data_IF_867780322309
#
_entry.id   IF_867780322309
#
_cell.length_a   1.000
_cell.length_b   1.000
_cell.length_c   1.000
_cell.angle_alpha   90.00
_cell.angle_beta   90.00
_cell.angle_gamma   90.00
#
_symmetry.space_group_name_H-M   'P 1'
#
loop_
_entity.id
_entity.type
_entity.pdbx_description
1 polymer ?
#
# COMPACT_ATOMS: atom_id res chain seq x y z
N UNK A 1 -19.04 32.75 -54.40
CA UNK A 1 -17.58 33.58 -54.00
C UNK A 1 -17.14 32.82 -52.45
N UNK A 2 -15.87 32.14 -52.56
CA UNK A 2 -15.59 31.45 -51.45
C UNK A 2 -14.15 32.66 -50.70
N UNK A 3 -15.09 32.62 -49.49
CA UNK A 3 -13.74 33.38 -48.25
C UNK A 3 -12.77 32.42 -48.06
N UNK A 4 -11.41 32.59 -47.55
CA UNK A 4 -10.92 31.39 -47.06
C UNK A 4 -10.69 31.78 -45.54
N UNK A 5 -10.44 30.77 -44.58
CA UNK A 5 -10.59 31.08 -43.14
C UNK A 5 -8.94 30.88 -42.80
N UNK A 6 -8.16 32.02 -42.29
CA UNK A 6 -6.89 32.02 -41.76
C UNK A 6 -6.38 31.72 -40.88
N UNK A 7 -5.61 30.45 -40.33
CA UNK A 7 -5.46 29.96 -38.84
C UNK A 7 -3.88 30.79 -38.83
N UNK A 8 -4.48 31.58 -37.41
CA UNK A 8 -3.38 32.09 -36.90
C UNK A 8 -2.48 30.91 -35.97
N UNK A 9 -1.35 30.45 -36.29
CA UNK A 9 -0.68 29.95 -35.66
C UNK A 9 0.31 30.80 -34.48
N UNK A 10 0.37 30.94 -33.24
CA UNK A 10 1.52 32.06 -32.42
C UNK A 10 2.35 30.78 -31.55
N UNK A 11 3.44 30.18 -31.59
CA UNK A 11 4.40 30.04 -30.89
C UNK A 11 4.34 29.29 -29.87
N UNK A 12 5.00 28.56 -29.94
CA UNK A 12 5.81 27.88 -27.98
C UNK A 12 6.59 29.05 -27.56
N UNK A 13 6.33 28.84 -25.92
CA UNK A 13 7.12 29.24 -25.03
C UNK A 13 7.36 27.56 -24.38
N UNK A 14 8.23 27.45 -24.48
CA UNK A 14 8.69 26.22 -23.17
C UNK A 14 9.56 26.52 -21.69
N UNK A 15 8.01 26.16 -20.94
CA UNK A 15 8.76 26.41 -19.23
C UNK A 15 8.68 25.44 -18.82
N UNK A 16 9.95 24.98 -18.77
CA UNK A 16 10.57 24.44 -17.69
C UNK A 16 10.23 23.30 -16.44
N UNK A 17 10.23 21.85 -16.55
CA UNK A 17 10.41 21.02 -15.42
C UNK A 17 11.19 21.27 -14.39
N UNK A 18 11.05 22.21 -13.57
CA UNK A 18 11.64 21.45 -12.23
C UNK A 18 10.84 20.46 -11.34
N UNK A 19 12.34 19.32 -11.57
CA UNK A 19 11.66 17.92 -10.15
C UNK A 19 12.60 18.48 -8.83
N UNK A 20 12.39 19.08 -8.06
CA UNK A 20 12.66 19.22 -6.81
C UNK A 20 12.44 18.38 -5.52
N UNK A 21 13.11 17.35 -5.73
CA UNK A 21 13.37 16.50 -4.69
C UNK A 21 14.79 16.70 -4.03
N UNK A 22 15.06 17.33 -3.18
CA UNK A 22 16.33 17.03 -2.14
C UNK A 22 17.57 17.97 -2.70
N UNK A 23 18.04 18.68 -2.25
CA UNK A 23 19.08 19.52 -1.52
C UNK A 23 19.09 20.57 -0.45
N UNK A 24 19.30 19.85 0.79
CA UNK A 24 19.68 20.82 1.92
C UNK A 24 21.07 20.85 1.83
N UNK A 25 21.27 21.87 1.05
CA UNK A 25 22.92 22.11 1.06
C UNK A 25 23.66 22.56 2.84
N UNK A 26 24.00 21.71 3.38
CA UNK A 26 25.14 21.84 4.75
C UNK A 26 26.73 22.31 4.58
N UNK A 27 26.98 23.71 4.50
CA UNK A 27 27.79 23.93 4.67
C UNK A 27 28.18 23.69 5.96
N UNK A 28 29.71 23.04 5.80
CA UNK A 28 30.82 22.48 6.44
C UNK A 28 31.95 22.71 6.34
N UNK A 29 31.86 24.04 7.38
CA UNK A 29 33.52 24.46 7.50
C UNK A 29 34.23 23.57 8.53
N UNK A 30 34.71 22.28 8.62
CA UNK A 30 35.85 22.24 9.46
C UNK A 30 37.43 21.76 8.49
N UNK A 31 37.93 21.45 9.16
CA UNK A 31 39.66 21.22 8.53
C UNK A 31 39.78 20.26 9.72
N UNK A 32 40.13 18.48 9.27
CA UNK A 32 41.33 18.25 10.53
C UNK A 32 41.81 17.07 9.65
N UNK A 33 43.10 16.52 9.66
CA UNK A 33 43.70 15.64 9.33
C UNK A 33 43.47 14.34 9.97
N UNK A 34 43.22 13.28 9.64
CA UNK A 34 43.93 12.04 10.13
C UNK A 34 43.87 10.26 8.81
N UNK A 35 45.08 9.67 8.98
CA UNK A 35 45.41 8.69 8.60
C UNK A 35 44.58 7.91 8.71
N UNK A 36 44.06 7.09 7.66
CA UNK A 36 43.56 5.25 7.36
C UNK A 36 44.94 4.49 7.62
N UNK A 37 44.56 3.70 8.20
CA UNK A 37 45.22 2.58 8.65
C UNK A 37 44.50 1.88 8.48
N UNK A 38 45.35 0.44 7.08
CA UNK A 38 44.87 -1.02 7.09
C UNK A 38 44.77 -1.55 8.26
N UNK A 39 43.58 -2.71 7.65
CA UNK A 39 43.51 -3.98 8.82
C UNK A 39 43.24 -4.87 8.26
N UNK A 40 43.63 -5.90 6.99
CA UNK A 40 43.29 -7.17 6.88
C UNK A 40 43.34 -8.05 7.85
N UNK A 41 42.88 -9.20 8.01
CA UNK A 41 43.06 -10.36 9.32
C UNK A 41 42.09 -11.20 8.15
N UNK A 42 42.72 -12.46 7.35
CA UNK A 42 41.99 -13.61 7.27
C UNK A 42 41.84 -14.71 8.42
N UNK A 43 40.69 -15.64 8.26
CA UNK A 43 40.57 -17.23 8.66
C UNK A 43 39.21 -16.97 8.54
N UNK A 44 38.98 -18.66 8.39
CA UNK A 44 39.79 -19.73 8.17
C UNK A 44 38.59 -21.04 7.40
N UNK A 45 39.24 -22.05 6.44
CA UNK A 45 38.57 -22.89 5.87
C UNK A 45 38.08 -23.79 7.52
N UNK A 46 36.70 -24.91 7.42
CA UNK A 46 36.50 -25.69 7.80
C UNK A 46 35.90 -26.58 6.84
N UNK A 47 36.71 -28.13 6.96
CA UNK A 47 36.70 -29.46 6.86
C UNK A 47 34.99 -29.81 6.51
N UNK A 48 34.58 -29.96 5.81
CA UNK A 48 34.26 -31.27 5.18
C UNK A 48 34.25 -32.93 6.11
N UNK A 49 32.93 -33.33 5.85
CA UNK A 49 32.70 -34.93 6.27
C UNK A 49 31.79 -35.11 5.44
N UNK A 50 32.68 -36.73 4.84
CA UNK A 50 31.62 -37.43 3.80
C UNK A 50 31.15 -38.40 4.64
N UNK A 51 29.76 -38.99 4.61
CA UNK A 51 29.07 -40.10 5.36
C UNK A 51 29.19 -41.12 4.09
N UNK A 52 29.74 -42.18 3.86
CA UNK A 52 29.59 -43.23 3.24
C UNK A 52 29.11 -44.59 3.66
N UNK A 53 28.60 -45.44 2.86
CA UNK A 53 28.24 -46.54 3.26
C UNK A 53 27.62 -47.12 4.27
N UNK A 54 26.35 -48.23 3.97
CA UNK A 54 26.41 -49.34 3.23
C UNK A 54 25.16 -49.53 3.19
N UNK A 55 24.13 -50.36 2.19
CA UNK A 55 23.69 -51.82 1.68
C UNK A 55 23.07 -52.44 2.73
N UNK A 56 21.83 -52.92 1.33
CA UNK A 56 21.43 -54.12 1.47
C UNK A 56 19.62 -54.14 0.80
N UNK A 57 19.53 -53.93 -0.16
CA UNK A 57 18.18 -54.66 -0.96
C UNK A 57 18.23 -55.32 -2.12
N UNK A 58 17.44 -56.51 -2.59
CA UNK A 58 18.10 -56.75 -3.91
C UNK A 58 17.26 -56.50 -5.37
N UNK A 59 17.77 -56.43 -5.96
CA UNK A 59 17.45 -56.43 -7.89
C UNK A 59 16.04 -56.70 -8.10
N UNK A 60 15.68 -56.34 -9.07
CA UNK A 60 14.62 -56.35 -9.91
C UNK A 60 14.61 -55.84 -11.10
N UNK A 61 15.06 -56.32 -11.83
CA UNK A 61 15.50 -56.33 -13.54
C UNK A 61 13.98 -56.03 -14.41
N UNK A 62 13.98 -55.00 -15.16
CA UNK A 62 12.62 -54.62 -15.94
C UNK A 62 13.33 -53.98 -17.17
N UNK A 63 13.19 -54.18 -19.19
CA UNK A 63 14.27 -53.03 -19.58
C UNK A 63 13.59 -52.44 -19.67
N UNK A 64 13.74 -50.99 -20.41
CA UNK A 64 13.58 -49.89 -21.01
C UNK A 64 12.47 -49.77 -22.28
N UNK A 65 12.90 -48.49 -23.01
CA UNK A 65 13.34 -47.54 -22.94
C UNK A 65 12.71 -46.23 -22.77
N UNK A 66 13.02 -44.77 -22.71
CA UNK A 66 13.33 -43.95 -23.00
C UNK A 66 12.37 -42.73 -23.41
N UNK A 67 12.03 -41.92 -22.13
CA UNK A 67 12.26 -40.06 -23.14
C UNK A 67 11.76 -39.56 -21.65
N UNK A 68 12.69 -39.31 -20.63
CA UNK A 68 12.73 -38.01 -19.79
C UNK A 68 13.18 -36.83 -20.82
N UNK A 69 12.25 -35.72 -20.75
CA UNK A 69 13.24 -34.47 -20.90
C UNK A 69 13.13 -33.77 -20.10
N UNK A 70 14.54 -33.84 -19.52
CA UNK A 70 15.51 -33.31 -19.03
C UNK A 70 15.10 -31.59 -18.68
N UNK A 71 14.56 -30.80 -18.37
CA UNK A 71 14.71 -29.35 -18.78
C UNK A 71 16.28 -29.20 -17.53
N UNK A 72 16.97 -28.58 -18.53
CA UNK A 72 18.27 -28.22 -18.22
C UNK A 72 18.15 -26.93 -17.61
N UNK A 73 18.17 -26.22 -16.49
CA UNK A 73 17.97 -25.17 -16.05
C UNK A 73 19.87 -24.42 -16.15
N UNK A 74 19.56 -23.86 -17.33
CA UNK A 74 20.52 -23.00 -17.29
C UNK A 74 20.72 -21.78 -16.62
N UNK A 75 21.57 -21.96 -15.31
CA UNK A 75 21.58 -20.65 -14.98
C UNK A 75 22.41 -19.16 -15.54
N UNK A 76 21.78 -18.95 -16.55
CA UNK A 76 22.35 -17.62 -17.23
C UNK A 76 22.49 -16.60 -16.17
N UNK A 77 23.62 -16.10 -15.47
CA UNK A 77 23.96 -14.85 -14.82
C UNK A 77 23.25 -13.90 -16.22
N UNK A 78 22.39 -12.84 -15.45
CA UNK A 78 21.85 -11.68 -16.37
C UNK A 78 22.84 -11.16 -16.36
N UNK A 79 23.54 -11.05 -17.76
CA UNK A 79 24.73 -9.65 -18.21
C UNK A 79 23.75 -8.54 -17.80
N UNK A 80 24.28 -7.00 -17.77
CA UNK A 80 24.12 -5.87 -17.06
C UNK A 80 23.47 -5.53 -18.67
N UNK A 81 23.02 -5.90 -19.68
CA UNK A 81 22.35 -5.37 -20.67
C UNK A 81 21.39 -5.72 -20.73
N UNK A 82 20.81 -7.04 -20.25
CA UNK A 82 19.99 -7.81 -20.10
C UNK A 82 18.81 -7.01 -19.21
N UNK A 83 19.41 -6.15 -18.20
CA UNK A 83 18.79 -5.84 -17.24
C UNK A 83 18.34 -4.33 -17.99
N UNK A 84 18.90 -3.38 -18.89
CA UNK A 84 18.83 -2.48 -19.35
C UNK A 84 17.25 -2.58 -20.36
N UNK A 85 17.59 -3.82 -20.82
CA UNK A 85 16.56 -4.26 -21.89
C UNK A 85 15.11 -4.40 -21.40
N UNK A 86 15.06 -5.03 -20.24
CA UNK A 86 14.19 -4.87 -19.29
C UNK A 86 13.17 -4.02 -18.93
N UNK A 87 14.25 -3.05 -18.30
CA UNK A 87 13.40 -1.44 -17.87
C UNK A 87 13.08 -0.91 -18.90
N UNK A 88 13.48 -0.70 -20.21
CA UNK A 88 13.10 -0.24 -21.47
C UNK A 88 11.85 -0.34 -21.83
N UNK A 89 12.03 -2.08 -21.87
CA UNK A 89 10.18 -2.60 -22.14
C UNK A 89 8.95 -2.73 -21.17
N UNK A 90 9.71 -2.32 -20.05
CA UNK A 90 8.55 -1.71 -19.13
C UNK A 90 8.41 -0.11 -18.99
N UNK A 91 9.13 0.69 -19.57
CA UNK A 91 8.43 1.91 -19.68
C UNK A 91 8.31 1.97 -20.90
N UNK A 92 8.54 1.48 -22.38
CA UNK A 92 7.78 1.22 -23.28
C UNK A 92 6.05 0.78 -22.86
N UNK A 93 5.98 -0.28 -22.28
CA UNK A 93 4.45 -0.49 -21.97
C UNK A 93 3.64 0.45 -20.80
N UNK A 94 4.53 1.25 -20.07
CA UNK A 94 3.94 2.08 -19.24
C UNK A 94 3.55 3.19 -20.48
N UNK A 95 3.88 3.99 -21.23
CA UNK A 95 4.46 5.09 -22.22
C UNK A 95 3.03 4.61 -22.85
N UNK A 96 2.97 3.40 -23.07
CA UNK A 96 1.67 3.14 -24.07
C UNK A 96 0.38 2.70 -24.02
N UNK A 97 -0.35 2.87 -22.45
CA UNK A 97 -0.76 2.91 -21.60
C UNK A 97 -1.43 4.36 -21.28
N UNK A 98 -0.56 5.40 -21.39
CA UNK A 98 -0.33 6.83 -20.60
C UNK A 98 -1.27 6.85 -22.10
N UNK A 99 -0.79 6.99 -23.27
CA UNK A 99 -1.03 7.53 -24.65
C UNK A 99 -2.52 6.67 -24.98
N UNK A 100 -2.79 5.73 -24.60
CA UNK A 100 -4.51 5.44 -25.16
C UNK A 100 -5.09 5.82 -23.70
N UNK A 101 -4.97 6.10 -22.46
CA UNK A 101 -5.69 6.88 -21.63
C UNK A 101 -6.01 8.38 -21.90
N UNK A 102 -4.89 9.31 -23.04
CA UNK A 102 -5.04 10.37 -23.05
C UNK A 102 -6.09 10.88 -24.03
N UNK A 103 -6.05 9.35 -25.35
CA UNK A 103 -7.11 9.27 -26.80
C UNK A 103 -8.54 8.56 -26.65
N UNK A 104 -8.65 8.28 -25.89
CA UNK A 104 -9.94 7.59 -25.39
C UNK A 104 -10.21 8.57 -24.59
N UNK A 105 -10.61 10.19 -25.15
CA UNK A 105 -11.74 10.90 -25.03
C UNK A 105 -13.51 10.44 -24.26
N UNK A 106 -13.40 10.20 -23.76
CA UNK A 106 -14.48 9.98 -22.76
C UNK A 106 -15.72 11.34 -23.31
N UNK A 107 -16.27 10.72 -24.61
CA UNK A 107 -17.13 11.40 -24.55
C UNK A 107 -18.11 11.69 -23.08
N UNK A 108 -19.05 12.21 -22.58
CA UNK A 108 -19.45 11.93 -21.66
C UNK A 108 -20.71 11.60 -22.20
N UNK A 109 -21.52 10.30 -22.32
CA UNK A 109 -22.51 9.89 -22.73
C UNK A 109 -23.70 9.88 -22.02
N UNK A 110 -24.16 10.88 -22.23
CA UNK A 110 -25.83 11.93 -22.38
C UNK A 110 -26.18 10.43 -22.51
N UNK A 111 -26.82 9.34 -22.03
CA UNK A 111 -27.46 8.57 -22.27
C UNK A 111 -28.98 9.06 -20.97
N UNK A 112 -29.89 8.89 -21.52
CA UNK A 112 -31.24 9.16 -21.13
C UNK A 112 -30.41 7.90 -19.64
N UNK A 113 -31.04 8.47 -18.38
CA UNK A 113 -30.68 7.90 -17.20
C UNK A 113 -31.70 6.56 -17.44
N UNK A 114 -31.23 4.87 -17.85
CA UNK A 114 -31.92 3.93 -17.96
C UNK A 114 -32.73 4.09 -16.39
N UNK A 115 -34.03 3.76 -16.36
CA UNK A 115 -34.79 3.88 -15.41
C UNK A 115 -34.29 2.75 -14.30
N UNK A 116 -33.84 3.93 -13.61
CA UNK A 116 -33.09 3.09 -11.78
C UNK A 116 -34.07 2.25 -11.58
N UNK A 117 -33.70 0.80 -11.97
CA UNK A 117 -34.68 -0.24 -11.78
C UNK A 117 -34.45 -0.13 -10.00
N UNK A 118 -35.98 0.54 -9.19
CA UNK A 118 -35.92 0.00 -7.92
C UNK A 118 -35.41 -1.05 -7.30
N UNK A 119 -34.26 -1.19 -6.88
CA UNK A 119 -34.31 -2.56 -6.24
C UNK A 119 -35.64 -2.64 -5.33
N UNK A 120 -35.93 -3.83 -5.15
CA UNK A 120 -36.22 -4.66 -4.11
C UNK A 120 -36.32 -3.88 -2.42
N UNK A 121 -37.24 -3.26 -1.97
CA UNK A 121 -36.93 -1.98 -0.94
C UNK A 121 -36.39 -2.93 0.60
N UNK A 122 -34.66 -3.12 0.35
CA UNK A 122 -34.44 -3.90 1.60
C UNK A 122 -34.58 -3.41 3.18
N UNK A 123 -35.25 -1.63 3.11
CA UNK A 123 -35.45 -1.81 4.55
C UNK A 123 -33.85 -0.96 5.06
N UNK A 124 -32.97 -0.61 4.04
CA UNK A 124 -31.37 0.42 4.49
C UNK A 124 -31.58 1.03 3.73
N UNK A 125 -32.43 2.84 3.97
CA UNK A 125 -32.40 3.44 3.61
C UNK A 125 -31.01 4.09 3.71
N UNK A 126 -30.51 3.90 2.64
CA UNK A 126 -28.96 4.87 2.69
C UNK A 126 -28.48 5.60 1.92
N UNK A 127 -30.05 6.49 1.80
CA UNK A 127 -30.08 7.99 0.82
C UNK A 127 -28.86 8.97 1.40
N UNK A 128 -28.18 9.08 2.24
CA UNK A 128 -27.05 10.06 3.07
C UNK A 128 -26.27 9.78 3.74
N UNK A 129 -25.62 8.42 3.32
CA UNK A 129 -24.43 7.82 4.01
C UNK A 129 -23.08 8.91 2.91
N UNK A 130 -22.22 9.45 3.77
CA UNK A 130 -21.12 10.57 2.85
C UNK A 130 -20.31 9.07 2.64
N UNK A 131 -19.98 8.21 2.82
CA UNK A 131 -18.82 7.10 2.74
C UNK A 131 -19.79 6.27 1.58
N UNK A 132 -20.94 6.38 1.55
CA UNK A 132 -21.42 5.47 0.45
C UNK A 132 -21.87 6.41 -0.62
N UNK A 133 -21.15 6.15 -1.69
CA UNK A 133 -21.04 6.85 -3.16
C UNK A 133 -21.65 5.91 -4.72
N UNK A 134 -21.67 6.74 -5.16
CA UNK A 134 -21.72 5.95 -6.75
C UNK A 134 -21.15 6.14 -7.40
N UNK A 135 -20.52 4.82 -8.20
CA UNK A 135 -19.64 4.65 -8.95
C UNK A 135 -20.20 4.34 -10.21
N UNK A 136 -19.21 4.41 -11.26
CA UNK A 136 -19.21 3.49 -12.19
C UNK A 136 -17.67 2.20 -12.55
N UNK A 137 -18.30 1.05 -13.18
CA UNK A 137 -17.07 0.09 -13.54
C UNK A 137 -17.70 -0.62 -14.35
N UNK A 138 -16.50 -0.69 -15.46
CA UNK A 138 -16.45 -1.02 -16.53
C UNK A 138 -16.83 -2.63 -16.40
N UNK A 139 -17.51 -3.12 -17.15
CA UNK A 139 -18.03 -4.63 -17.31
C UNK A 139 -17.25 -5.21 -18.56
N UNK A 140 -17.56 -6.41 -18.87
CA UNK A 140 -16.77 -7.39 -20.04
C UNK A 140 -17.91 -6.95 -21.45
N UNK A 141 -18.48 -6.56 -20.89
CA UNK A 141 -19.91 -6.05 -21.83
C UNK A 141 -19.28 -5.13 -22.53
N UNK A 142 -19.71 -4.74 -23.91
CA UNK A 142 -19.05 -3.73 -25.16
C UNK A 142 -20.30 -3.34 -25.59
N UNK A 143 -20.20 -1.70 -25.78
CA UNK A 143 -21.28 -1.26 -26.35
C UNK A 143 -21.10 -1.16 -28.23
N UNK A 144 -19.80 -1.42 -28.04
CA UNK A 144 -19.48 -0.97 -29.73
C UNK A 144 -17.95 -1.81 -29.97
N UNK A 145 -17.17 -1.82 -30.69
CA UNK A 145 -15.72 -2.49 -30.44
C UNK A 145 -14.72 -1.60 -29.76
N UNK A 146 -14.56 -0.47 -29.05
CA UNK A 146 -13.91 0.07 -28.69
C UNK A 146 -14.22 0.87 -27.30
N UNK A 147 -15.58 0.55 -26.84
CA UNK A 147 -16.48 0.85 -25.51
C UNK A 147 -17.08 -0.29 -24.48
N UNK A 148 -16.27 -0.25 -23.45
CA UNK A 148 -17.31 -1.23 -22.35
C UNK A 148 -18.13 -0.10 -21.63
N UNK A 149 -19.15 -1.44 -21.56
CA UNK A 149 -20.53 -0.87 -21.03
C UNK A 149 -20.03 -0.42 -19.37
N UNK A 150 -20.18 0.79 -18.76
CA UNK A 150 -20.33 1.05 -17.54
C UNK A 150 -21.44 0.26 -16.36
N UNK A 151 -21.49 -0.19 -15.57
CA UNK A 151 -22.33 -0.66 -14.74
C UNK A 151 -22.13 0.27 -13.01
N UNK A 152 -23.24 1.16 -12.78
CA UNK A 152 -23.45 1.20 -11.63
C UNK A 152 -23.56 0.54 -10.57
N UNK A 153 -22.60 0.55 -9.82
CA UNK A 153 -22.97 0.38 -8.04
C UNK A 153 -22.36 1.27 -6.81
N UNK A 154 -22.92 1.08 -5.47
CA UNK A 154 -22.51 1.75 -4.54
C UNK A 154 -21.48 0.95 -3.88
N UNK A 155 -20.63 2.10 -3.87
CA UNK A 155 -19.09 1.85 -3.26
C UNK A 155 -18.93 2.28 -2.18
N UNK A 156 -18.20 2.00 -1.15
CA UNK A 156 -17.51 2.47 -0.04
C UNK A 156 -16.43 2.58 0.14
N UNK A 157 -15.97 3.88 0.58
CA UNK A 157 -14.87 4.53 0.58
C UNK A 157 -14.30 4.36 2.41
N UNK A 158 -13.56 3.33 2.77
CA UNK A 158 -13.31 2.79 4.03
C UNK A 158 -11.59 2.51 4.32
N UNK A 159 -11.91 4.12 5.12
CA UNK A 159 -10.04 3.94 5.65
C UNK A 159 -9.61 3.41 6.75
N UNK A 160 -10.30 2.69 7.42
CA UNK A 160 -9.88 1.47 8.29
C UNK A 160 -9.49 0.05 7.34
N UNK A 161 -9.99 -0.43 5.82
CA UNK A 161 -9.68 -1.33 5.52
C UNK A 161 -8.53 -1.29 4.87
N UNK A 162 -7.11 -1.81 5.76
CA UNK A 162 -5.75 -2.03 5.06
C UNK A 162 -5.83 -3.30 4.50
N UNK A 163 -6.66 -4.36 4.32
CA UNK A 163 -6.60 -5.73 3.25
C UNK A 163 -6.70 -5.46 1.78
N UNK A 164 -6.94 -4.28 1.03
CA UNK A 164 -7.52 -4.00 -0.12
C UNK A 164 -8.87 -3.63 -0.38
N UNK A 165 -8.55 -3.28 -1.77
CA UNK A 165 -10.17 -2.96 -1.97
C UNK A 165 -11.05 -4.46 -1.94
N UNK A 166 -12.17 -4.18 -2.14
CA UNK A 166 -13.38 -5.49 -2.23
C UNK A 166 -13.76 -5.04 -3.37
N UNK A 167 -14.85 -6.07 -3.87
CA UNK A 167 -15.34 -6.11 -4.70
C UNK A 167 -16.36 -7.57 -4.16
N UNK A 168 -17.88 -7.23 -4.38
CA UNK A 168 -18.36 -8.70 -4.21
C UNK A 168 -18.52 -10.12 -5.49
N UNK A 169 -18.57 -11.07 -5.25
CA UNK A 169 -18.43 -12.00 -6.22
C UNK A 169 -20.14 -12.12 -7.19
N UNK A 170 -21.21 -11.43 -6.28
CA UNK A 170 -22.37 -11.13 -7.33
C UNK A 170 -22.58 -10.39 -8.22
N UNK A 171 -21.89 -9.07 -7.63
CA UNK A 171 -21.85 -7.71 -8.74
C UNK A 171 -20.78 -7.93 -9.87
N UNK A 172 -19.97 -9.00 -9.52
CA UNK A 172 -18.66 -9.68 -11.07
C UNK A 172 -19.72 -10.37 -12.19
N UNK A 173 -20.07 -11.41 -11.25
CA UNK A 173 -21.00 -12.36 -12.06
C UNK A 173 -21.75 -11.73 -12.88
N UNK A 174 -23.31 -11.53 -11.52
CA UNK A 174 -24.40 -10.96 -12.57
C UNK A 174 -24.35 -9.88 -13.59
N UNK A 175 -23.39 -9.38 -12.99
CA UNK A 175 -23.59 -7.27 -13.36
C UNK A 175 -22.36 -7.21 -14.51
N UNK A 176 -20.92 -7.20 -14.01
CA UNK A 176 -20.55 -7.06 -14.94
C UNK A 176 -19.65 -7.95 -15.67
N UNK A 177 -20.56 -9.28 -15.56
CA UNK A 177 -20.34 -10.33 -16.62
C UNK A 177 -19.10 -11.12 -16.87
N UNK A 178 -18.61 -10.85 -15.79
CA UNK A 178 -17.03 -11.62 -15.64
C UNK A 178 -17.25 -13.41 -15.13
N UNK A 179 -16.49 -14.00 -15.52
CA UNK A 179 -16.49 -15.44 -15.08
C UNK A 179 -15.36 -16.16 -13.55
N UNK A 180 -15.77 -17.04 -12.80
CA UNK A 180 -14.92 -17.72 -12.22
C UNK A 180 -12.97 -17.61 -13.00
N UNK A 181 -13.44 -18.21 -13.82
CA UNK A 181 -11.71 -18.66 -14.90
C UNK A 181 -11.63 -17.18 -14.99
N UNK A 182 -11.96 -15.94 -14.56
CA UNK A 182 -10.88 -14.24 -14.67
C UNK A 182 -10.79 -14.11 -13.41
N UNK A 183 -10.81 -14.85 -12.35
CA UNK A 183 -10.22 -15.01 -10.63
C UNK A 183 -8.69 -15.15 -10.91
N UNK A 184 -8.10 -14.08 -10.94
CA UNK A 184 -6.30 -14.30 -10.44
C UNK A 184 -6.64 -15.07 -9.19
N UNK A 185 -4.96 -15.78 -8.78
CA UNK A 185 -4.91 -15.89 -7.38
C UNK A 185 -4.56 -14.96 -6.28
N UNK A 186 -4.63 -15.76 -5.23
CA UNK A 186 -4.26 -14.46 -3.90
C UNK A 186 -2.79 -14.49 -3.82
N UNK A 187 -2.05 -13.47 -3.47
CA UNK A 187 -0.87 -13.40 -3.02
C UNK A 187 -0.78 -13.82 -2.03
N UNK A 188 0.31 -13.90 -1.25
CA UNK A 188 0.46 -14.93 0.12
C UNK A 188 0.53 -13.90 0.88
N UNK A 189 0.19 -12.73 1.23
CA UNK A 189 -0.33 -11.65 1.91
C UNK A 189 -2.01 -11.64 2.11
N UNK A 190 -2.68 -11.68 0.67
CA UNK A 190 -3.66 -11.75 0.79
C UNK A 190 -4.54 -12.96 1.12
N UNK A 191 -3.93 -14.33 1.26
CA UNK A 191 -4.49 -15.30 1.60
C UNK A 191 -4.27 -15.23 3.44
N UNK A 192 -3.06 -15.01 4.05
CA UNK A 192 -3.50 -14.37 5.49
C UNK A 192 -4.61 -13.84 5.65
N UNK A 193 -5.35 -14.17 6.20
CA UNK A 193 -6.55 -14.22 6.48
C UNK A 193 -6.75 -12.67 6.98
N UNK A 194 -7.53 -10.91 6.91
CA UNK A 194 -7.77 -9.85 7.66
C UNK A 194 -8.51 -10.43 8.69
N UNK A 195 -8.78 -9.66 9.57
CA UNK A 195 -9.93 -9.93 10.49
C UNK A 195 -10.86 -8.85 10.44
N UNK A 196 -12.00 -9.43 10.65
CA UNK A 196 -13.31 -8.47 10.28
C UNK A 196 -13.35 -7.83 11.65
N UNK A 197 -14.05 -7.17 11.87
CA UNK A 197 -14.70 -6.44 13.13
C UNK A 197 -15.05 -7.48 14.12
N UNK A 198 -15.95 -8.05 13.50
CA UNK A 198 -16.06 -9.62 14.34
C UNK A 198 -15.20 -10.18 15.18
N UNK A 199 -14.08 -10.35 14.37
CA UNK A 199 -12.96 -10.99 14.76
C UNK A 199 -12.77 -12.29 13.74
N UNK A 200 -14.08 -12.74 12.84
CA UNK A 200 -13.95 -13.40 12.21
C UNK A 200 -13.20 -13.30 10.95
N UNK A 201 -12.38 -14.02 10.65
CA UNK A 201 -11.11 -14.32 9.66
C UNK A 201 -12.05 -13.81 8.21
N UNK A 202 -11.92 -13.08 7.57
CA UNK A 202 -12.07 -12.72 5.89
C UNK A 202 -11.11 -13.53 5.18
N UNK A 203 -11.90 -14.03 4.31
CA UNK A 203 -11.24 -15.28 3.07
C UNK A 203 -11.52 -14.46 1.22
N UNK A 204 -10.89 -13.98 1.22
CA UNK A 204 -11.19 -13.93 -0.37
C UNK A 204 -10.92 -15.04 -1.16
N UNK A 205 -12.03 -15.13 -2.00
CA UNK A 205 -12.23 -15.88 -2.93
C UNK A 205 -11.11 -16.35 -3.94
N UNK A 206 -10.51 -14.88 -4.69
CA UNK A 206 -9.68 -14.91 -5.23
C UNK A 206 -9.37 -13.01 -5.92
N UNK A 207 -8.52 -12.66 -6.83
CA UNK A 207 -8.61 -11.59 -7.08
C UNK A 207 -8.99 -11.18 -8.55
N UNK A 208 -9.39 -10.09 -8.67
CA UNK A 208 -9.59 -8.92 -10.10
C UNK A 208 -8.86 -8.12 -10.26
N UNK A 209 -8.62 -7.79 -11.40
CA UNK A 209 -8.08 -6.61 -11.83
C UNK A 209 -9.41 -5.51 -12.62
N UNK A 210 -9.67 -4.43 -12.25
CA UNK A 210 -11.00 -3.63 -12.58
C UNK A 210 -10.60 -2.19 -13.05
N UNK A 211 -11.37 -1.85 -13.67
CA UNK A 211 -11.69 0.06 -14.27
C UNK A 211 -12.65 0.58 -13.77
N UNK A 212 -12.60 1.66 -13.31
CA UNK A 212 -13.92 2.40 -12.54
C UNK A 212 -13.18 3.87 -12.34
N UNK A 213 -14.53 4.84 -12.39
CA UNK A 213 -14.34 6.24 -11.79
C UNK A 213 -15.83 6.39 -11.01
N UNK A 214 -15.31 7.74 -10.55
CA UNK A 214 -16.63 8.54 -9.97
C UNK A 214 -17.73 9.02 -10.82
N UNK A 215 -19.08 9.21 -10.69
CA UNK A 215 -19.78 9.83 -11.13
C UNK A 215 -19.71 11.11 -11.39
N UNK A 216 -18.99 11.87 -10.73
CA UNK A 216 -18.96 13.20 -10.27
C UNK A 216 -17.63 13.58 -10.92
N UNK A 217 -16.28 13.06 -11.41
CA UNK A 217 -14.79 12.85 -11.13
C UNK A 217 -14.62 12.74 -13.37
N UNK A 218 -13.70 13.08 -13.21
CA UNK A 218 -13.53 13.16 -14.31
C UNK A 218 -11.87 11.83 -14.64
N UNK A 219 -11.29 11.29 -13.94
CA UNK A 219 -10.50 10.38 -13.18
C UNK A 219 -11.13 8.95 -13.39
N UNK A 220 -10.24 8.49 -14.35
CA UNK A 220 -10.33 6.86 -14.36
C UNK A 220 -9.95 6.25 -13.58
N UNK A 221 -9.51 5.26 -12.61
CA UNK A 221 -9.15 4.50 -12.07
C UNK A 221 -8.59 3.24 -12.74
N UNK A 222 -7.59 2.66 -13.41
CA UNK A 222 -7.15 1.54 -14.40
C UNK A 222 -6.76 0.84 -13.99
N UNK A 223 -7.14 -0.66 -14.10
CA UNK A 223 -6.09 -1.50 -13.75
C UNK A 223 -5.98 -2.31 -12.05
N UNK A 224 -6.50 -1.59 -11.22
CA UNK A 224 -6.66 -1.63 -9.67
C UNK A 224 -7.45 -3.08 -9.48
N UNK A 225 -6.08 -3.89 -8.36
CA UNK A 225 -6.86 -4.89 -7.86
C UNK A 225 -7.67 -5.14 -6.59
N UNK A 226 -8.43 -5.77 -7.31
CA UNK A 226 -9.79 -5.81 -6.22
C UNK A 226 -10.11 -7.32 -5.47
N UNK A 227 -9.87 -7.40 -4.04
CA UNK A 227 -10.21 -8.87 -3.35
C UNK A 227 -12.00 -9.29 -3.80
N UNK A 228 -12.06 -10.63 -4.10
CA UNK A 228 -13.28 -11.12 -4.09
C UNK A 228 -14.16 -11.10 -3.01
N UNK A 229 -15.13 -11.00 -2.41
CA UNK A 229 -15.72 -10.64 -1.18
C UNK A 229 -16.68 -11.95 -1.65
N UNK A 230 -16.88 -13.29 -0.61
CA UNK A 230 -18.20 -13.99 -0.93
C UNK A 230 -19.21 -13.12 -0.63
N UNK A 231 -19.19 -12.40 0.32
CA UNK A 231 -20.10 -11.61 0.82
C UNK A 231 -20.91 -10.53 -0.08
N UNK A 232 -22.23 -10.35 -0.20
CA UNK A 232 -22.84 -9.46 -1.31
C UNK A 232 -23.24 -8.53 -0.59
N UNK A 233 -22.95 -7.74 1.19
CA UNK A 233 -23.55 -6.74 1.85
C UNK A 233 -23.25 -5.42 0.32
N UNK A 234 -21.80 -5.06 -0.23
CA UNK A 234 -21.34 -4.12 -0.94
C UNK A 234 -20.92 -4.33 -2.04
N UNK A 235 -21.27 -3.75 -3.18
CA UNK A 235 -20.70 -3.93 -4.35
C UNK A 235 -19.38 -3.71 -5.01
N UNK A 236 -18.84 -2.55 -3.67
CA UNK A 236 -17.63 -2.15 -4.05
C UNK A 236 -16.59 -1.32 -2.30
N UNK A 237 -15.40 -1.89 -2.01
CA UNK A 237 -15.34 -0.95 -1.07
C UNK A 237 -13.75 -0.80 -1.36
N UNK A 238 -13.44 0.35 -1.49
CA UNK A 238 -12.29 1.10 -1.74
C UNK A 238 -11.30 1.40 -0.62
N UNK A 239 -10.56 0.37 -0.23
CA UNK A 239 -9.29 0.65 0.88
C UNK A 239 -8.90 1.76 1.38
N UNK A 240 -7.80 1.84 2.77
CA UNK A 240 -7.15 2.95 2.94
C UNK A 240 -6.16 3.17 2.15
N UNK A 241 -5.19 1.76 1.58
CA UNK A 241 -4.34 2.04 0.65
C UNK A 241 -4.70 2.78 -1.06
N UNK A 242 -5.77 2.21 -1.02
CA UNK A 242 -5.80 2.62 -2.48
C UNK A 242 -6.52 4.06 -2.27
N UNK A 243 -7.31 4.40 -1.20
CA UNK A 243 -7.82 5.71 -0.93
C UNK A 243 -6.19 6.57 -0.92
N UNK A 244 -4.98 6.01 -0.34
CA UNK A 244 -4.12 7.01 -0.12
C UNK A 244 -3.15 7.39 -1.48
N UNK A 245 -2.93 5.89 -1.90
CA UNK A 245 -2.21 5.67 -3.32
C UNK A 245 -2.61 6.65 -4.26
N UNK A 246 -3.73 6.79 -4.39
CA UNK A 246 -4.43 7.33 -5.46
C UNK A 246 -4.83 8.41 -5.05
N UNK A 247 -4.80 8.84 -3.93
CA UNK A 247 -5.47 10.07 -3.32
C UNK A 247 -6.85 10.68 -3.83
N UNK A 248 -7.72 9.37 -3.84
CA UNK A 248 -9.00 9.07 -4.13
C UNK A 248 -10.06 10.31 -3.65
N UNK A 249 -10.05 9.95 -1.63
CA UNK A 249 -10.41 11.50 -0.96
C UNK A 249 -9.25 12.22 -1.08
N UNK A 250 -9.52 13.59 -1.27
CA UNK A 250 -8.84 14.47 -0.95
C UNK A 250 -8.32 14.59 0.23
N UNK A 251 -7.05 15.17 0.83
CA UNK A 251 -7.14 14.85 2.11
C UNK A 251 -7.53 15.79 2.99
N UNK A 252 -8.29 15.16 4.33
CA UNK A 252 -9.30 16.06 4.82
C UNK A 252 -8.37 17.56 5.25
N UNK A 253 -8.95 18.62 4.58
CA UNK A 253 -8.88 20.24 4.63
C UNK A 253 -9.28 20.28 6.42
N UNK A 254 -8.00 19.69 7.26
CA UNK A 254 -7.85 19.92 8.43
C UNK A 254 -7.45 21.25 8.17
N UNK A 255 -8.42 21.96 7.50
CA UNK A 255 -7.79 23.97 7.77
C UNK A 255 -6.92 23.77 8.96
N UNK A 256 -5.79 24.36 8.21
CA UNK A 256 -4.46 24.98 9.37
C UNK A 256 -4.91 25.63 10.60
N UNK A 257 -5.87 25.05 11.58
CA UNK A 257 -5.99 25.81 12.52
C UNK A 257 -4.61 25.26 13.09
N UNK A 258 -3.13 26.00 12.68
CA UNK A 258 -1.71 26.18 12.76
C UNK A 258 -1.38 25.12 13.96
N UNK A 259 -1.77 24.30 13.17
CA UNK A 259 -0.75 23.05 13.63
C UNK A 259 0.67 23.03 13.62
N UNK A 260 2.00 23.36 14.31
CA UNK A 260 2.69 23.23 14.46
C UNK A 260 3.20 22.08 14.14
N UNK A 261 3.95 21.15 12.97
CA UNK A 261 3.95 20.34 12.67
C UNK A 261 4.21 19.59 13.92
N UNK A 262 4.03 18.63 14.38
CA UNK A 262 4.47 18.22 15.37
C UNK A 262 6.19 17.61 14.67
N UNK A 263 6.65 18.12 16.14
CA UNK A 263 8.56 18.48 15.94
C UNK A 263 8.82 16.93 15.46
N UNK A 264 9.79 16.50 14.65
CA UNK A 264 10.62 15.32 14.33
C UNK A 264 10.66 14.63 15.53
N UNK A 265 11.44 14.97 16.83
CA UNK A 265 11.58 14.81 17.44
C UNK A 265 10.46 14.07 18.69
N UNK A 266 9.09 14.94 18.60
CA UNK A 266 7.84 14.19 19.29
C UNK A 266 7.18 13.46 18.79
N UNK A 267 7.37 13.26 17.69
CA UNK A 267 6.82 12.04 16.76
C UNK A 267 7.55 10.66 16.93
N UNK A 268 8.90 10.92 16.69
CA UNK A 268 9.69 9.27 17.12
C UNK A 268 9.83 9.17 18.93
N UNK A 269 9.28 10.34 19.83
CA UNK A 269 9.33 9.80 21.23
C UNK A 269 7.75 9.22 21.25
N UNK A 270 6.65 9.76 20.61
CA UNK A 270 5.65 8.53 21.03
C UNK A 270 5.47 7.24 19.82
N UNK A 271 6.19 7.50 18.73
CA UNK A 271 6.63 6.02 18.33
C UNK A 271 6.98 5.30 19.11
N UNK A 272 8.37 5.43 20.17
CA UNK A 272 9.05 4.72 20.57
C UNK A 272 8.16 4.69 22.16
N UNK A 273 7.63 5.14 23.22
CA UNK A 273 6.26 4.70 23.69
C UNK A 273 5.21 4.17 23.35
N UNK A 274 4.70 4.09 21.95
CA UNK A 274 4.12 2.79 21.69
C UNK A 274 4.88 1.34 22.15
N UNK A 275 6.08 1.41 21.12
CA UNK A 275 6.40 0.13 21.45
C UNK A 275 7.19 -0.33 22.68
N UNK A 276 7.38 0.87 23.25
CA UNK A 276 7.54 0.43 25.22
C UNK A 276 5.96 0.09 25.75
N UNK A 277 5.32 0.70 25.96
CA UNK A 277 3.60 0.12 25.99
C UNK A 277 3.52 -1.27 25.54
N UNK A 278 3.62 -1.48 24.64
CA UNK A 278 3.13 -3.14 23.89
C UNK A 278 4.14 -4.10 24.21
N UNK A 279 6.00 -3.53 24.71
CA UNK A 279 6.63 -4.18 25.04
C UNK A 279 5.95 -4.78 26.22
N UNK A 280 5.94 -3.87 27.29
CA UNK A 280 5.49 -4.04 29.21
C UNK A 280 3.97 -4.84 28.56
N UNK A 281 3.14 -4.68 28.18
CA UNK A 281 2.27 -5.57 28.02
C UNK A 281 2.25 -7.38 27.47
N UNK A 282 2.89 -6.88 26.83
CA UNK A 282 3.33 -8.69 26.50
C UNK A 282 4.71 -9.35 27.57
N UNK A 283 5.32 -8.63 28.04
CA UNK A 283 6.03 -9.38 29.49
C UNK A 283 4.84 -9.53 30.60
N UNK A 284 4.01 -8.25 30.86
CA UNK A 284 2.86 -9.11 31.82
C UNK A 284 1.92 -10.06 31.63
N UNK A 285 1.75 -9.99 30.21
CA UNK A 285 1.20 -11.78 29.72
C UNK A 285 1.69 -12.92 29.86
N UNK A 286 3.03 -12.55 29.31
CA UNK A 286 4.01 -13.61 29.93
C UNK A 286 4.52 -14.05 31.54
N UNK A 287 3.91 -13.16 32.24
CA UNK A 287 4.60 -13.39 33.80
C UNK A 287 3.06 -13.81 34.42
N UNK A 288 1.52 -13.74 33.88
CA UNK A 288 0.38 -14.18 33.94
C UNK A 288 0.36 -15.24 33.77
N UNK A 289 0.94 -15.85 32.54
CA UNK A 289 0.58 -17.29 32.00
C UNK A 289 2.10 -18.01 31.83
N UNK A 290 2.90 -18.59 32.77
CA UNK A 290 4.40 -18.58 32.56
C UNK A 290 4.07 -20.32 32.51
N UNK A 291 3.36 -20.63 31.61
CA UNK A 291 3.19 -22.31 31.47
C UNK A 291 4.64 -22.69 30.47
N UNK A 292 5.40 -23.42 30.91
CA UNK A 292 6.21 -23.74 30.32
C UNK A 292 7.91 -22.98 30.41
N UNK A 293 8.05 -21.89 30.68
CA UNK A 293 8.86 -21.00 31.16
C UNK A 293 9.49 -21.79 32.60
N UNK A 294 10.80 -21.70 32.38
CA UNK A 294 11.60 -21.61 33.55
C UNK A 294 11.96 -20.34 34.14
N UNK A 295 12.01 -20.71 36.16
CA UNK A 295 12.67 -20.00 36.57
C UNK A 295 13.10 -18.48 36.55
N UNK A 296 14.69 -19.13 35.53
CA UNK A 296 15.49 -18.09 34.99
C UNK A 296 14.48 -17.01 33.79
N UNK A 297 14.27 -18.20 32.91
CA UNK A 297 13.53 -16.98 32.34
C UNK A 297 11.91 -16.12 32.42
N UNK A 298 11.73 -16.59 33.99
CA UNK A 298 10.87 -15.44 34.58
C UNK A 298 11.18 -14.41 34.96
N UNK A 299 12.53 -14.67 35.55
CA UNK A 299 13.66 -13.78 35.92
C UNK A 299 13.63 -12.61 35.15
N UNK A 300 13.96 -13.15 33.69
CA UNK A 300 14.53 -12.22 32.72
C UNK A 300 13.48 -11.62 32.05
N UNK A 301 12.40 -12.31 32.19
CA UNK A 301 11.10 -11.45 31.79
C UNK A 301 10.70 -10.30 32.40
N UNK A 302 11.22 -10.40 34.04
CA UNK A 302 10.55 -9.55 34.97
C UNK A 302 11.45 -8.14 34.68
N UNK A 303 12.84 -8.46 34.36
CA UNK A 303 14.02 -7.44 34.76
C UNK A 303 13.63 -6.71 33.46
N UNK A 304 13.14 -7.58 32.42
CA UNK A 304 12.87 -6.84 30.73
C UNK A 304 11.59 -5.86 30.84
N UNK A 305 10.47 -6.08 31.70
CA UNK A 305 9.58 -5.39 31.85
C UNK A 305 9.76 -4.14 32.80
N UNK A 306 10.44 -4.28 33.53
CA UNK A 306 11.60 -3.23 34.68
C UNK A 306 12.04 -2.51 34.13
N UNK A 307 12.89 -2.51 32.78
CA UNK A 307 13.65 -1.66 32.10
C UNK A 307 12.88 -1.04 30.68
N UNK A 308 11.60 -1.52 30.49
CA UNK A 308 11.15 -1.40 29.68
C UNK A 308 9.97 -0.08 30.47
N UNK A 309 9.46 -0.35 31.46
CA UNK A 309 8.49 1.27 32.52
C UNK A 309 9.83 2.13 32.72
N UNK A 310 11.14 1.73 33.53
CA UNK A 310 12.07 3.24 33.35
C UNK A 310 12.38 3.54 32.45
N UNK A 311 11.81 2.78 30.93
CA UNK A 311 12.57 3.74 30.23
C UNK A 311 11.67 4.51 29.45
N UNK A 312 9.95 4.22 29.82
CA UNK A 312 8.73 4.86 29.54
C UNK A 312 8.97 6.16 30.28
N UNK A 313 9.29 5.69 31.71
CA UNK A 313 9.15 7.15 32.65
C UNK A 313 9.90 8.11 32.32
N UNK A 314 11.14 7.93 31.71
CA UNK A 314 12.31 8.90 31.18
C UNK A 314 11.41 9.60 30.29
N UNK A 315 11.24 9.16 28.85
CA UNK A 315 10.84 9.59 28.45
C UNK A 315 8.68 10.19 28.73
N UNK A 316 8.23 10.25 29.64
CA UNK A 316 7.37 10.85 30.27
C UNK A 316 7.65 12.07 31.03
N UNK A 317 9.04 12.07 31.87
CA UNK A 317 9.65 13.43 32.25
C UNK A 317 10.05 14.35 31.35
N UNK A 318 10.61 13.35 30.03
CA UNK A 318 11.03 14.56 28.89
C UNK A 318 9.96 14.91 28.25
N UNK A 319 8.92 14.68 28.08
CA UNK A 319 8.04 15.52 27.48
C UNK A 319 7.86 16.26 28.63
N UNK A 320 7.02 16.02 29.86
CA UNK A 320 6.68 17.14 30.74
C UNK A 320 7.81 18.10 30.49
N UNK A 321 8.92 18.35 31.06
CA UNK A 321 10.23 19.41 30.74
C UNK A 321 10.12 19.95 29.68
N UNK A 322 9.91 18.85 28.48
CA UNK A 322 9.60 20.60 26.92
C UNK A 322 8.33 20.91 26.81
N UNK A 323 7.35 20.43 27.62
CA UNK A 323 5.99 21.39 27.74
C UNK A 323 6.56 22.75 28.71
N UNK A 324 6.71 22.49 29.69
CA UNK A 324 7.18 23.30 30.59
C UNK A 324 7.84 24.69 29.78
N UNK A 325 8.88 24.14 29.62
CA UNK A 325 10.00 25.15 28.49
C UNK A 325 8.96 25.38 27.41
N UNK A 326 8.40 25.00 26.56
CA UNK A 326 7.61 25.42 25.33
C UNK A 326 6.27 26.54 26.18
N UNK A 327 6.11 26.31 27.30
CA UNK A 327 5.06 27.38 28.05
C UNK A 327 6.10 28.56 28.86
N UNK A 328 7.21 28.18 29.15
CA UNK A 328 7.96 29.81 29.62
C UNK A 328 8.50 30.23 28.30
N UNK A 329 8.60 29.64 26.91
CA UNK A 329 8.81 30.51 26.18
C UNK A 329 7.91 31.10 25.35
N UNK A 330 6.51 30.94 25.40
CA UNK A 330 5.60 31.50 24.57
C UNK A 330 4.72 32.47 25.70
N UNK A 331 5.07 32.78 26.73
CA UNK A 331 4.64 33.50 27.84
C UNK A 331 5.74 34.70 27.75
N UNK A 332 7.53 34.42 27.53
CA UNK A 332 8.44 35.64 27.27
C UNK A 332 7.96 36.29 25.84
N UNK A 333 7.47 35.09 24.57
CA UNK A 333 7.04 35.83 23.20
C UNK A 333 6.10 37.24 23.76
N UNK A 334 4.93 36.39 24.02
CA UNK A 334 3.74 37.24 24.23
C UNK A 334 4.17 38.53 24.99
N UNK A 335 4.92 38.53 26.10
CA UNK A 335 5.69 39.63 26.79
C UNK A 335 6.26 40.74 25.85
N UNK A 336 7.19 40.54 24.75
CA UNK A 336 7.69 41.11 23.78
C UNK A 336 6.95 41.61 23.07
N UNK A 337 5.76 41.27 22.74
CA UNK A 337 4.58 41.40 21.36
C UNK A 337 4.15 42.56 22.10
N UNK A 338 3.91 42.56 22.80
CA UNK A 338 3.29 43.75 24.56
C UNK A 338 4.06 44.84 24.51
N UNK A 339 5.47 45.19 24.34
CA UNK A 339 6.41 45.97 24.64
C UNK A 339 6.03 46.79 23.03
N UNK A 340 6.00 46.25 22.06
CA UNK A 340 6.45 46.89 20.46
C UNK A 340 5.44 47.84 20.12
N UNK A 341 4.39 47.39 20.76
CA UNK A 341 2.75 48.27 20.19
C UNK A 341 2.86 49.33 21.73
#
# INVERSE_FOLDING_TARGET
MTTPLTINVHACEDRGRSNGFLSTTFESNQKDAQQRSHSAAPSERSHTTVVEENSDVPNLKCPGPEKDNQFERQKEKPTKQGLIWNHLRQVKRHLSGIIRVLFTSVTPITGNPETIISEPDNGFVTTSSAYIRGVYVLSTEKYDEHHFCPKYCRCIFDTGNHQGNLVSKTFLLERLGYTESDFLRLTETEQSSGFGITNHPFVPLGAIRLTWYHDMSTRLFSDMRFLISPYSHTDLIIGAQSIEQYNILGKPNFASLTNREPEPERSKMQREKGKLRNEIAWCKEQLRNPSGKTDDQLKLIAEKQKNAEAKLAKLEEAEEDGRVQSQADDKTRKAMEKTTK
#
